data_IF_067494517052
#
_entry.id   IF_067494517052
#
_cell.length_a   1.000
_cell.length_b   1.000
_cell.length_c   1.000
_cell.angle_alpha   90.00
_cell.angle_beta   90.00
_cell.angle_gamma   90.00
#
_symmetry.space_group_name_H-M   'P 1'
#
loop_
_entity.id
_entity.type
_entity.pdbx_description
1 polymer ?
#
# COMPACT_ATOMS: atom_id res chain seq x y z
N UNK A 1 -14.15 -44.82 1.34
CA UNK A 1 -14.27 -44.27 -0.03
C UNK A 1 -14.75 -43.27 -0.11
N UNK A 2 -14.68 -42.36 0.91
CA UNK A 2 -15.62 -41.02 0.53
C UNK A 2 -14.03 -40.00 0.40
N UNK A 3 -13.01 -40.17 0.89
CA UNK A 3 -12.03 -39.10 0.82
C UNK A 3 -11.75 -38.98 -0.92
N UNK A 4 -11.68 -39.31 -1.56
CA UNK A 4 -11.43 -39.45 -3.37
C UNK A 4 -12.95 -38.16 -3.59
N UNK A 5 -13.87 -38.50 -4.03
CA UNK A 5 -15.12 -37.13 -4.15
C UNK A 5 -15.08 -36.31 -3.53
N UNK A 6 -14.48 -36.32 -2.45
CA UNK A 6 -14.84 -34.84 -1.52
C UNK A 6 -13.17 -34.46 -1.65
N UNK A 7 -11.98 -34.90 -2.08
CA UNK A 7 -11.42 -33.96 -2.20
C UNK A 7 -11.06 -33.22 -3.79
N UNK A 8 -11.68 -34.08 -4.69
CA UNK A 8 -11.88 -33.75 -6.08
C UNK A 8 -12.81 -32.21 -5.83
N UNK A 9 -14.36 -32.74 -5.29
CA UNK A 9 -14.64 -31.25 -5.24
C UNK A 9 -14.59 -30.63 -4.34
N UNK A 10 -13.23 -30.50 -3.47
CA UNK A 10 -12.94 -29.03 -3.17
C UNK A 10 -11.70 -28.57 -3.97
N UNK A 11 -11.31 -29.23 -5.01
CA UNK A 11 -10.14 -29.53 -6.13
C UNK A 11 -10.92 -28.43 -6.65
N UNK A 12 -12.32 -28.69 -7.08
CA UNK A 12 -13.15 -27.96 -7.80
C UNK A 12 -13.53 -26.57 -7.78
N UNK A 13 -14.04 -26.80 -6.37
CA UNK A 13 -14.28 -25.10 -5.75
C UNK A 13 -13.24 -24.38 -5.49
N UNK A 14 -11.61 -24.95 -5.46
CA UNK A 14 -10.59 -23.99 -5.65
C UNK A 14 -10.29 -23.61 -6.92
N UNK A 15 -10.92 -24.27 -7.71
CA UNK A 15 -10.66 -23.99 -9.30
C UNK A 15 -11.18 -22.73 -9.81
N UNK A 16 -12.78 -22.82 -8.99
CA UNK A 16 -13.67 -22.12 -9.03
C UNK A 16 -13.31 -20.49 -8.92
N UNK A 17 -13.00 -21.06 -7.33
CA UNK A 17 -12.47 -19.74 -6.62
C UNK A 17 -11.57 -18.87 -6.95
N UNK A 18 -10.57 -19.37 -7.99
CA UNK A 18 -9.51 -18.59 -8.29
C UNK A 18 -9.75 -17.79 -9.34
N UNK A 19 -10.69 -18.50 -10.23
CA UNK A 19 -11.32 -18.08 -11.74
C UNK A 19 -12.24 -16.63 -11.68
N UNK A 20 -12.35 -16.36 -10.16
CA UNK A 20 -13.40 -14.77 -10.14
C UNK A 20 -12.48 -13.80 -10.22
N UNK A 21 -12.99 -13.30 -11.46
CA UNK A 21 -12.24 -11.72 -11.58
C UNK A 21 -11.44 -10.97 -9.82
N UNK A 22 -10.51 -10.69 -9.94
CA UNK A 22 -10.26 -9.76 -9.16
C UNK A 22 -10.58 -7.72 -8.64
N UNK A 23 -10.91 -7.89 -9.55
CA UNK A 23 -11.14 -6.57 -10.76
C UNK A 23 -12.92 -6.20 -10.38
N UNK A 24 -13.58 -7.15 -9.96
CA UNK A 24 -15.02 -7.23 -9.83
C UNK A 24 -15.07 -6.96 -8.16
N UNK A 25 -14.05 -7.03 -7.55
CA UNK A 25 -14.29 -7.09 -5.84
C UNK A 25 -13.82 -5.76 -5.32
N UNK A 26 -12.96 -5.25 -5.98
CA UNK A 26 -12.60 -3.63 -5.06
C UNK A 26 -13.00 -2.41 -6.10
N UNK A 27 -13.15 -1.45 -5.42
CA UNK A 27 -13.48 -0.27 -6.69
C UNK A 27 -11.80 0.77 -6.73
N UNK A 28 -11.43 0.61 -7.97
CA UNK A 28 -10.38 1.16 -7.94
C UNK A 28 -10.18 2.38 -8.23
N UNK A 29 -11.08 3.29 -8.00
CA UNK A 29 -10.92 4.62 -7.74
C UNK A 29 -10.85 4.51 -6.67
N UNK A 30 -11.48 4.12 -5.49
CA UNK A 30 -11.27 4.69 -3.82
C UNK A 30 -10.00 3.91 -3.74
N UNK A 31 -9.47 2.81 -3.78
CA UNK A 31 -8.32 2.09 -3.76
C UNK A 31 -6.94 3.81 -4.49
N UNK A 32 -7.07 3.92 -5.46
CA UNK A 32 -6.41 5.38 -6.37
C UNK A 32 -6.48 6.90 -5.00
N UNK A 33 -7.72 7.06 -4.69
CA UNK A 33 -7.75 7.85 -3.58
C UNK A 33 -7.39 7.96 -2.52
N UNK A 34 -7.06 6.51 -2.45
CA UNK A 34 -6.67 6.59 -0.66
C UNK A 34 -5.51 6.89 -0.47
N UNK A 35 -5.41 7.88 0.77
CA UNK A 35 -4.67 8.26 1.28
C UNK A 35 -4.51 8.32 2.60
N UNK A 36 -3.23 8.19 3.59
CA UNK A 36 -3.27 8.13 5.22
C UNK A 36 -4.00 9.44 5.55
N UNK A 37 -4.58 9.33 6.52
CA UNK A 37 -5.01 10.57 7.30
C UNK A 37 -3.60 11.49 7.80
N UNK A 38 -3.78 12.96 7.45
CA UNK A 38 -3.21 13.43 7.76
C UNK A 38 -2.97 13.92 10.04
N UNK A 39 -2.12 13.89 10.13
CA UNK A 39 -1.67 14.21 11.91
C UNK A 39 -0.43 13.66 12.05
N UNK A 40 0.20 14.35 13.29
CA UNK A 40 1.46 13.85 13.84
C UNK A 40 1.19 12.09 14.31
N UNK A 41 2.20 11.91 13.96
CA UNK A 41 2.83 10.48 14.22
C UNK A 41 3.51 10.38 15.53
N UNK A 42 3.28 9.38 16.58
CA UNK A 42 4.46 9.56 17.82
C UNK A 42 5.55 9.01 17.93
N UNK A 43 6.78 9.75 18.40
CA UNK A 43 7.77 9.66 18.12
C UNK A 43 8.30 9.00 18.97
N UNK A 44 9.55 7.76 17.89
CA UNK A 44 10.11 6.83 18.56
C UNK A 44 11.52 6.82 18.70
N UNK A 45 12.02 7.76 19.12
CA UNK A 45 13.65 8.09 19.38
C UNK A 45 14.23 8.43 17.82
N UNK A 46 13.33 8.25 16.94
CA UNK A 46 14.02 8.84 15.37
C UNK A 46 12.87 9.36 14.57
N UNK A 47 13.19 10.40 13.50
CA UNK A 47 12.16 10.82 12.38
C UNK A 47 11.29 9.16 11.97
N UNK A 48 9.97 9.60 12.14
CA UNK A 48 8.98 8.35 11.62
C UNK A 48 8.61 8.96 10.06
N UNK A 49 8.35 8.15 8.99
CA UNK A 49 8.01 7.88 7.77
C UNK A 49 6.76 7.02 7.73
N UNK A 50 5.90 7.19 6.88
CA UNK A 50 5.14 6.10 6.27
C UNK A 50 5.27 6.20 4.48
N UNK A 51 5.44 5.13 3.94
CA UNK A 51 5.34 4.94 2.67
C UNK A 51 4.24 4.09 2.28
N UNK A 52 3.53 4.44 1.18
CA UNK A 52 2.06 3.82 0.61
C UNK A 52 2.68 3.80 -0.46
N UNK A 53 2.51 2.43 -1.31
CA UNK A 53 2.70 2.66 -3.11
C UNK A 53 1.70 1.93 -3.65
N UNK A 54 1.13 2.40 -4.41
CA UNK A 54 0.25 1.72 -5.32
C UNK A 54 0.84 0.81 -6.38
N UNK A 55 0.47 -0.50 -6.01
CA UNK A 55 1.36 -1.32 -7.40
C UNK A 55 0.70 -1.19 -8.54
N UNK A 56 -0.53 -1.22 -8.76
CA UNK A 56 -1.44 -1.30 -10.09
C UNK A 56 -1.36 0.17 -10.31
N UNK A 57 -1.56 0.30 -12.12
CA UNK A 57 -1.46 1.57 -12.53
C UNK A 57 -2.50 2.61 -12.34
N UNK A 58 -1.83 3.72 -12.26
CA UNK A 58 -0.27 4.28 -12.32
C UNK A 58 -0.01 4.45 -10.87
N UNK A 59 1.31 3.65 -10.65
CA UNK A 59 2.08 3.45 -9.86
C UNK A 59 2.37 4.80 -9.24
N UNK A 60 2.35 5.12 -8.15
CA UNK A 60 2.63 6.22 -6.99
C UNK A 60 2.24 6.02 -5.61
N UNK A 61 3.22 7.03 -4.59
CA UNK A 61 3.13 6.40 -3.62
C UNK A 61 3.18 7.96 -2.83
N UNK A 62 2.32 7.63 -1.35
CA UNK A 62 1.95 8.60 -0.62
C UNK A 62 3.10 8.23 0.59
N UNK A 63 3.86 9.71 0.87
CA UNK A 63 4.78 10.16 1.81
C UNK A 63 3.92 10.80 3.18
N UNK A 64 3.66 10.20 4.06
CA UNK A 64 3.33 10.61 5.08
C UNK A 64 4.95 10.86 6.44
N UNK A 65 4.83 12.23 6.33
CA UNK A 65 6.03 12.72 7.38
C UNK A 65 5.80 12.71 8.54
N UNK A 66 6.30 12.40 9.28
CA UNK A 66 5.85 11.36 11.00
C UNK A 66 6.62 13.29 11.60
N UNK A 67 6.97 13.97 11.59
CA UNK A 67 7.67 15.16 11.94
C UNK A 67 6.19 15.77 12.03
N UNK A 68 6.37 16.29 11.01
CA UNK A 68 5.09 17.63 10.73
C UNK A 68 3.41 17.14 10.30
N UNK A 69 2.97 15.56 10.00
CA UNK A 69 2.23 14.84 9.79
C UNK A 69 1.58 15.17 8.79
N UNK A 70 2.32 15.82 7.72
CA UNK A 70 1.92 16.21 6.45
C UNK A 70 2.02 15.02 5.25
N UNK A 71 0.83 14.63 3.86
CA UNK A 71 0.87 13.46 3.21
C UNK A 71 1.43 14.30 1.85
N UNK A 72 2.18 13.50 1.31
CA UNK A 72 2.34 14.21 0.09
C UNK A 72 2.25 12.88 -0.53
N UNK A 73 1.75 13.36 -2.36
CA UNK A 73 1.92 12.02 -3.65
C UNK A 73 3.12 12.38 -4.07
N UNK A 74 3.59 11.38 -4.79
CA UNK A 74 4.53 11.18 -5.48
C UNK A 74 4.48 10.44 -6.70
N UNK A 75 4.79 10.66 -7.30
CA UNK A 75 4.36 9.51 -9.12
C UNK A 75 6.08 8.41 -9.50
N UNK A 76 5.32 7.12 -9.44
CA UNK A 76 6.27 6.26 -8.89
C UNK A 76 6.25 5.52 -8.05
N UNK A 77 7.79 4.67 -7.74
CA UNK A 77 7.23 3.95 -6.45
C UNK A 77 8.31 4.81 -5.15
N UNK A 78 9.02 3.96 -3.98
CA UNK A 78 9.92 4.78 -3.40
C UNK A 78 11.40 5.20 -3.96
N UNK A 79 11.15 6.82 -3.94
CA UNK A 79 12.52 7.40 -4.06
C UNK A 79 13.42 6.79 -3.52
N UNK A 80 14.76 7.06 -3.88
CA UNK A 80 16.06 6.69 -3.15
C UNK A 80 16.40 7.16 -2.14
N UNK A 81 15.88 9.09 -2.10
CA UNK A 81 16.26 10.43 -0.75
C UNK A 81 14.89 10.74 -0.86
N UNK A 82 14.27 10.98 0.53
CA UNK A 82 13.42 12.00 0.41
C UNK A 82 13.03 13.13 1.49
N UNK A 83 12.90 14.46 1.69
CA UNK A 83 12.96 15.37 2.26
C UNK A 83 11.40 16.01 2.15
N UNK A 84 11.28 16.29 3.58
CA UNK A 84 9.70 16.78 3.48
C UNK A 84 9.52 18.49 3.06
N UNK A 85 8.71 18.27 1.96
CA UNK A 85 9.08 19.54 1.61
C UNK A 85 8.31 20.94 2.78
N UNK A 86 7.84 20.68 3.07
CA UNK A 86 7.05 21.25 4.26
C UNK A 86 7.99 21.52 5.93
N UNK A 87 8.51 20.40 6.17
CA UNK A 87 9.19 21.12 7.64
C UNK A 87 10.51 20.91 7.04
N UNK A 88 11.54 20.70 5.78
CA UNK A 88 12.70 20.16 5.78
C UNK A 88 13.32 18.96 6.34
N UNK A 89 12.50 18.37 7.12
CA UNK A 89 13.16 16.94 7.50
C UNK A 89 13.40 16.31 6.75
N UNK A 90 15.19 15.77 6.47
CA UNK A 90 15.48 14.71 5.87
C UNK A 90 14.81 12.54 6.50
N UNK A 91 13.94 12.51 5.72
CA UNK A 91 12.79 11.51 6.37
C UNK A 91 14.13 10.09 6.11
N UNK A 92 14.87 9.68 5.02
CA UNK A 92 15.71 8.72 4.71
C UNK A 92 16.74 9.34 3.12
N UNK A 93 17.62 8.74 3.01
CA UNK A 93 18.58 8.71 2.06
C UNK A 93 18.97 7.24 1.92
N UNK A 94 19.08 7.00 1.23
CA UNK A 94 19.43 5.95 0.69
C UNK A 94 21.16 5.78 0.26
N UNK A 95 22.08 5.13 0.85
CA UNK A 95 23.27 5.25 0.72
C UNK A 95 23.94 4.42 -0.58
#
# INVERSE_FOLDING_TARGET
MIAFPLGTAGIILLIFGFRADPEERVDIDAMRAWQPDEGRMREAGRVMYRIDTLLDPPIRSTIKCGACGKVEWVDGGKPASYICPHCSTTLWEEE
#
